data_IF_654681161812
#
_entry.id   IF_654681161812
#
_cell.length_a   1.000
_cell.length_b   1.000
_cell.length_c   1.000
_cell.angle_alpha   90.00
_cell.angle_beta   90.00
_cell.angle_gamma   90.00
#
_symmetry.space_group_name_H-M   'P 1'
#
loop_
_entity.id
_entity.type
_entity.pdbx_description
1 polymer ?
#
# COMPACT_ATOMS: atom_id res chain seq x y z
N UNK A 1 -16.24 76.48 -33.67
CA UNK A 1 -16.68 74.78 -34.27
C UNK A 1 -16.40 73.57 -33.56
N UNK A 2 -17.09 73.63 -33.14
CA UNK A 2 -16.86 71.69 -32.45
C UNK A 2 -16.06 70.87 -32.90
N UNK A 3 -15.72 70.03 -32.66
CA UNK A 3 -15.74 68.85 -31.35
C UNK A 3 -14.60 68.23 -31.08
N UNK A 4 -14.23 67.64 -29.62
CA UNK A 4 -14.42 65.92 -29.48
C UNK A 4 -13.94 65.82 -28.03
N UNK A 5 -14.37 65.85 -26.88
CA UNK A 5 -14.14 65.91 -25.77
C UNK A 5 -14.77 63.97 -25.55
N UNK A 6 -14.12 63.19 -25.97
CA UNK A 6 -13.84 61.15 -25.78
C UNK A 6 -12.56 60.76 -26.12
N UNK A 7 -11.30 61.02 -25.55
CA UNK A 7 -10.24 60.22 -25.64
C UNK A 7 -9.84 60.47 -23.77
N UNK A 8 -10.66 60.24 -22.97
CA UNK A 8 -9.87 60.35 -21.90
C UNK A 8 -11.06 59.03 -21.11
N UNK A 9 -11.67 58.04 -21.37
CA UNK A 9 -12.49 56.94 -21.02
C UNK A 9 -11.80 55.55 -21.15
N UNK A 10 -10.93 55.44 -21.99
CA UNK A 10 -10.57 54.04 -22.38
C UNK A 10 -9.72 53.38 -21.83
N UNK A 11 -9.01 53.71 -20.59
CA UNK A 11 -7.89 53.28 -19.97
C UNK A 11 -7.90 52.64 -18.78
N UNK A 12 -9.45 52.43 -17.88
CA UNK A 12 -9.33 52.37 -16.72
C UNK A 12 -10.35 51.14 -16.19
N UNK A 13 -10.35 50.25 -17.46
CA UNK A 13 -11.74 49.15 -17.46
C UNK A 13 -10.84 47.79 -17.65
N UNK A 14 -9.70 47.37 -17.62
CA UNK A 14 -8.92 46.01 -17.54
C UNK A 14 -8.20 45.78 -16.44
N UNK A 15 -8.09 45.57 -15.42
CA UNK A 15 -7.13 45.51 -14.08
C UNK A 15 -7.75 44.73 -13.10
N UNK A 16 -9.36 44.41 -13.00
CA UNK A 16 -9.85 44.10 -11.86
C UNK A 16 -10.95 41.93 -12.62
N UNK A 17 -9.66 41.18 -12.80
CA UNK A 17 -10.30 39.65 -12.94
C UNK A 17 -9.54 38.78 -12.28
N UNK A 18 -8.45 39.35 -11.36
CA UNK A 18 -7.82 38.40 -10.68
C UNK A 18 -7.89 38.27 -9.17
N UNK A 19 -9.08 38.13 -8.32
CA UNK A 19 -9.44 37.93 -7.06
C UNK A 19 -10.85 37.84 -7.19
N UNK A 20 -11.24 36.86 -7.97
CA UNK A 20 -12.51 36.15 -7.64
C UNK A 20 -12.00 34.80 -6.84
N UNK A 21 -12.39 34.71 -5.34
CA UNK A 21 -12.75 33.49 -4.61
C UNK A 21 -13.11 32.27 -5.64
N UNK A 22 -12.51 30.98 -5.75
CA UNK A 22 -13.31 30.39 -6.11
C UNK A 22 -14.33 29.84 -5.11
N UNK A 23 -15.78 29.53 -5.61
CA UNK A 23 -16.37 29.51 -4.68
C UNK A 23 -16.36 28.07 -4.56
N UNK A 24 -16.10 27.17 -3.43
CA UNK A 24 -16.19 25.80 -3.20
C UNK A 24 -17.50 25.06 -3.57
N UNK A 25 -18.48 24.53 -4.66
CA UNK A 25 -19.11 23.58 -4.18
C UNK A 25 -20.84 23.92 -3.80
N UNK A 26 -21.54 23.15 -3.63
CA UNK A 26 -23.07 23.51 -3.84
C UNK A 26 -23.46 23.76 -2.00
N UNK A 27 -22.22 23.71 -1.05
CA UNK A 27 -22.32 24.15 -0.12
C UNK A 27 -21.69 25.56 0.23
N UNK A 28 -20.83 25.98 -0.36
CA UNK A 28 -19.75 26.93 -0.16
C UNK A 28 -18.50 26.49 0.77
N UNK A 29 -18.37 25.60 0.75
CA UNK A 29 -17.32 24.68 1.68
C UNK A 29 -16.01 24.38 1.20
N UNK A 30 -14.70 24.92 1.18
CA UNK A 30 -13.46 24.38 0.65
C UNK A 30 -12.52 25.18 0.11
N UNK A 31 -11.74 25.22 -1.33
CA UNK A 31 -11.72 25.39 -2.74
C UNK A 31 -11.07 23.91 -3.43
N UNK A 32 -11.09 24.43 -4.85
CA UNK A 32 -10.41 23.57 -5.54
C UNK A 32 -9.43 23.75 -5.21
N UNK A 33 -8.28 22.32 -5.42
CA UNK A 33 -7.38 21.44 -4.91
C UNK A 33 -6.48 22.13 -6.44
N UNK A 34 -5.46 22.51 -6.13
CA UNK A 34 -4.35 22.72 -7.04
C UNK A 34 -3.87 21.87 -7.92
N UNK A 35 -3.25 21.45 -9.32
CA UNK A 35 -2.66 20.72 -10.03
C UNK A 35 -1.48 20.07 -8.99
N UNK A 36 -0.52 21.28 -8.40
CA UNK A 36 0.37 20.78 -7.62
C UNK A 36 -0.25 20.27 -6.39
N UNK A 37 -0.92 20.78 -5.15
CA UNK A 37 -1.53 19.99 -4.35
C UNK A 37 -2.37 18.41 -4.68
N UNK A 38 -2.54 18.06 -5.79
CA UNK A 38 -2.86 16.79 -5.73
C UNK A 38 -1.94 15.75 -6.33
N UNK A 39 -0.77 16.20 -7.21
CA UNK A 39 0.41 15.91 -7.80
C UNK A 39 1.23 15.14 -6.38
N UNK A 40 1.11 15.94 -5.21
CA UNK A 40 1.79 15.88 -4.03
C UNK A 40 1.34 14.71 -3.51
N UNK A 41 0.07 14.56 -3.27
CA UNK A 41 -0.58 13.66 -2.41
C UNK A 41 -1.45 12.12 -2.88
N UNK A 42 -1.96 12.53 -4.24
CA UNK A 42 -1.95 11.28 -5.40
C UNK A 42 -0.56 10.61 -6.22
N UNK A 43 -0.23 9.69 -5.46
CA UNK A 43 0.72 9.08 -6.00
C UNK A 43 0.59 7.65 -6.16
N UNK A 44 -0.86 7.35 -5.74
CA UNK A 44 -1.02 5.90 -6.29
C UNK A 44 -0.96 5.05 -7.35
N UNK A 45 -0.43 3.97 -7.03
CA UNK A 45 -0.04 3.31 -8.07
C UNK A 45 -0.98 1.87 -8.47
N UNK A 46 -1.82 2.56 -9.52
CA UNK A 46 -3.14 1.08 -9.89
C UNK A 46 -2.03 0.37 -10.61
N UNK A 47 -2.93 -1.29 -10.52
CA UNK A 47 -2.67 -2.78 -10.73
C UNK A 47 -2.86 -2.61 -12.56
N UNK A 48 -3.37 -1.24 -13.13
CA UNK A 48 -3.62 -0.99 -14.40
C UNK A 48 -2.26 -0.07 -15.11
N UNK A 49 -1.17 0.28 -14.13
CA UNK A 49 -0.06 0.60 -14.34
C UNK A 49 -0.45 2.42 -14.12
N UNK A 50 -1.55 2.95 -14.37
CA UNK A 50 -1.81 4.66 -13.96
C UNK A 50 -1.44 4.85 -12.58
N UNK A 51 -0.73 5.80 -12.61
CA UNK A 51 0.23 6.58 -11.77
C UNK A 51 1.74 6.61 -11.41
N UNK A 52 1.87 5.48 -12.46
CA UNK A 52 3.22 5.47 -12.67
C UNK A 52 3.88 6.29 -12.93
N UNK A 53 5.22 6.98 -12.10
CA UNK A 53 6.13 8.05 -12.54
C UNK A 53 7.07 7.61 -14.17
N UNK A 54 7.73 8.50 -15.13
CA UNK A 54 8.66 8.57 -15.64
C UNK A 54 9.67 7.96 -14.85
N UNK A 55 10.14 6.94 -15.47
CA UNK A 55 11.96 6.25 -14.54
C UNK A 55 12.16 4.57 -15.04
N UNK A 56 12.98 4.30 -14.58
CA UNK A 56 13.92 2.79 -14.91
C UNK A 56 14.70 3.02 -13.65
N UNK A 57 14.88 1.10 -13.69
CA UNK A 57 16.29 0.57 -12.78
C UNK A 57 16.17 -0.58 -12.79
N UNK A 58 17.73 -0.73 -12.85
CA UNK A 58 17.81 -2.41 -12.77
C UNK A 58 17.78 -3.18 -11.85
N UNK A 59 18.05 -4.17 -11.51
CA UNK A 59 18.55 -5.26 -9.86
C UNK A 59 19.67 -4.70 -9.36
N UNK A 60 20.40 -5.19 -10.15
CA UNK A 60 21.80 -4.37 -9.90
C UNK A 60 22.07 -3.07 -9.14
N UNK A 61 21.30 -1.96 -9.58
CA UNK A 61 21.17 -0.97 -9.17
C UNK A 61 19.82 -0.97 -7.59
N UNK A 62 18.97 -1.57 -7.57
CA UNK A 62 17.97 -1.84 -6.49
C UNK A 62 18.88 -2.78 -5.08
N UNK A 63 19.43 -3.79 -5.85
CA UNK A 63 20.78 -4.39 -4.69
C UNK A 63 21.37 -3.50 -3.71
N UNK A 64 21.88 -2.49 -4.68
CA UNK A 64 22.69 -1.30 -3.75
C UNK A 64 21.65 -0.79 -2.89
N UNK A 65 20.77 0.00 -3.94
CA UNK A 65 19.87 0.59 -2.44
C UNK A 65 19.37 -0.02 -1.31
N UNK A 66 18.92 -1.29 -1.84
CA UNK A 66 18.44 -1.86 -0.74
C UNK A 66 19.18 -2.73 0.58
N UNK A 67 20.75 -2.75 0.27
CA UNK A 67 21.86 -2.96 1.46
C UNK A 67 22.10 -1.46 2.06
N UNK A 68 21.69 -0.12 1.28
CA UNK A 68 21.98 0.57 2.07
C UNK A 68 20.99 0.96 3.27
N UNK A 69 19.59 1.20 1.75
CA UNK A 69 17.71 1.90 3.11
C UNK A 69 16.93 0.60 3.53
N UNK A 70 17.46 -0.58 3.21
CA UNK A 70 16.04 -1.59 3.43
C UNK A 70 16.63 -2.94 4.00
N UNK A 71 18.08 -3.56 4.40
CA UNK A 71 18.51 -4.56 4.22
C UNK A 71 18.36 -4.91 6.01
N UNK A 72 18.77 -3.69 6.27
CA UNK A 72 18.73 -3.32 7.94
C UNK A 72 17.90 -3.75 8.72
N UNK A 73 16.29 -4.06 8.35
CA UNK A 73 15.60 -4.55 8.59
C UNK A 73 14.94 -6.02 7.66
N UNK A 74 15.02 -5.87 6.44
CA UNK A 74 14.59 -7.01 5.80
C UNK A 74 15.25 -7.90 5.11
N UNK A 75 16.72 -7.61 5.88
CA UNK A 75 17.69 -8.45 5.36
C UNK A 75 18.34 -8.50 3.88
N UNK A 76 19.28 -9.24 3.87
CA UNK A 76 20.26 -8.74 2.10
C UNK A 76 19.60 -9.14 1.50
N UNK A 77 18.56 -10.03 1.78
CA UNK A 77 18.24 -10.94 0.51
C UNK A 77 16.59 -10.75 0.41
N UNK A 78 16.23 -9.85 1.64
CA UNK A 78 14.45 -10.10 1.55
C UNK A 78 13.99 -10.99 2.70
N UNK A 79 15.25 -11.90 2.93
CA UNK A 79 15.09 -12.91 4.05
C UNK A 79 14.19 -12.49 5.75
N UNK A 80 14.11 -11.06 5.73
CA UNK A 80 14.00 -10.44 7.04
C UNK A 80 15.11 -11.01 8.30
N UNK A 81 14.94 -9.70 9.22
CA UNK A 81 15.96 -10.01 10.23
C UNK A 81 15.42 -9.55 11.50
N UNK A 82 15.43 -10.61 12.59
CA UNK A 82 14.53 -10.65 13.64
C UNK A 82 13.19 -10.87 13.63
N UNK A 83 12.50 -10.15 13.61
CA UNK A 83 10.75 -9.82 13.83
C UNK A 83 10.42 -9.03 12.58
N UNK A 84 11.43 -8.40 11.80
CA UNK A 84 10.91 -7.92 10.87
C UNK A 84 9.92 -8.24 9.74
N UNK A 85 9.36 -7.82 8.55
CA UNK A 85 8.47 -8.51 7.29
C UNK A 85 9.81 -9.38 6.50
N UNK A 86 9.27 -10.23 6.52
CA UNK A 86 10.03 -11.32 5.05
C UNK A 86 9.60 -11.07 3.86
N UNK A 87 10.26 -10.34 3.03
CA UNK A 87 10.05 -9.68 1.97
C UNK A 87 10.01 -10.86 0.36
N UNK A 88 10.94 -11.91 0.95
CA UNK A 88 10.95 -13.09 -0.17
C UNK A 88 11.10 -14.26 0.48
N UNK A 89 10.94 -15.37 -0.26
CA UNK A 89 10.16 -16.52 0.17
C UNK A 89 8.87 -17.10 -0.10
N UNK A 90 8.88 -18.27 0.53
CA UNK A 90 7.51 -18.85 1.17
C UNK A 90 6.62 -19.23 0.03
N UNK A 91 7.25 -19.44 -1.38
CA UNK A 91 6.66 -20.06 -2.10
C UNK A 91 6.05 -21.56 -2.25
N UNK A 92 4.39 -21.97 -2.29
CA UNK A 92 3.95 -22.97 -2.24
C UNK A 92 3.84 -23.22 -0.55
N UNK A 93 4.09 -22.14 0.20
CA UNK A 93 3.57 -22.81 1.45
C UNK A 93 2.53 -21.85 2.45
N UNK A 94 1.32 -21.81 1.28
CA UNK A 94 0.00 -20.88 1.10
C UNK A 94 -1.15 -21.79 1.99
N UNK A 95 -0.69 -23.53 1.52
CA UNK A 95 -1.22 -24.15 2.39
C UNK A 95 -0.84 -24.97 3.89
N UNK A 96 -0.31 -24.56 4.23
CA UNK A 96 0.68 -25.22 5.35
C UNK A 96 0.34 -24.79 6.57
N UNK A 97 0.31 -25.15 8.35
CA UNK A 97 -0.31 -25.03 8.22
C UNK A 97 -0.09 -23.15 9.02
N UNK A 98 1.37 -23.14 8.87
CA UNK A 98 2.04 -21.71 9.36
C UNK A 98 2.22 -20.93 7.82
N UNK A 99 1.55 -20.20 6.84
CA UNK A 99 2.20 -19.78 5.48
C UNK A 99 3.09 -19.10 5.59
N UNK A 100 3.87 -18.68 4.82
CA UNK A 100 5.11 -17.34 4.93
C UNK A 100 4.63 -17.03 3.70
N UNK A 101 3.77 -15.36 4.04
CA UNK A 101 3.12 -14.59 2.74
C UNK A 101 4.10 -13.34 2.44
N UNK A 102 5.06 -13.41 1.58
CA UNK A 102 5.73 -11.84 0.86
C UNK A 102 4.85 -11.40 -0.56
N UNK A 103 6.11 -11.18 -0.68
CA UNK A 103 5.92 -10.48 -2.37
C UNK A 103 5.65 -11.40 -3.48
N UNK A 104 6.82 -12.07 -3.64
CA UNK A 104 6.58 -13.41 -4.33
C UNK A 104 5.64 -14.98 -3.73
N UNK A 105 5.03 -15.04 -3.00
CA UNK A 105 4.32 -15.93 -2.49
C UNK A 105 3.23 -15.89 -2.31
N UNK A 106 2.56 -14.16 -2.34
CA UNK A 106 0.92 -14.00 -1.48
C UNK A 106 0.51 -12.81 -2.54
N UNK A 107 1.53 -11.79 -2.64
CA UNK A 107 1.18 -10.62 -3.26
C UNK A 107 0.72 -10.66 -4.50
N UNK A 108 -0.60 -9.78 -5.29
CA UNK A 108 -1.38 -10.41 -6.86
C UNK A 108 -0.72 -8.90 -7.49
N UNK A 109 -0.08 -8.12 -7.28
CA UNK A 109 0.13 -7.17 -8.31
C UNK A 109 1.70 -5.97 -8.11
N UNK A 110 2.07 -6.01 -8.87
CA UNK A 110 3.73 -5.36 -8.67
C UNK A 110 3.50 -3.59 -8.23
N UNK A 111 2.11 -3.29 -8.96
CA UNK A 111 1.98 -1.60 -8.73
C UNK A 111 1.88 -1.61 -6.78
N UNK A 112 1.59 -2.90 -6.36
CA UNK A 112 1.40 -2.44 -4.53
C UNK A 112 2.33 -2.61 -4.21
N UNK A 113 3.76 -3.01 -4.24
CA UNK A 113 5.16 -2.92 -4.17
C UNK A 113 5.76 -1.49 -4.13
N UNK A 114 5.76 -1.32 -5.49
CA UNK A 114 5.58 0.01 -5.94
C UNK A 114 5.72 1.22 -5.07
N UNK A 115 4.21 1.62 -4.95
CA UNK A 115 3.39 2.32 -4.88
C UNK A 115 3.46 2.35 -2.64
N UNK A 116 3.71 1.14 -2.29
CA UNK A 116 3.98 1.07 -0.83
C UNK A 116 5.23 1.58 -0.87
N UNK A 117 6.70 1.15 -1.54
CA UNK A 117 7.81 1.57 -1.42
C UNK A 117 7.57 2.55 -1.62
N UNK A 118 7.10 3.66 -2.35
CA UNK A 118 7.57 5.50 -2.98
C UNK A 118 6.48 5.66 -1.57
N UNK A 119 5.33 5.68 -1.42
CA UNK A 119 4.73 6.15 -0.13
C UNK A 119 5.33 5.76 0.77
N UNK A 120 6.01 5.01 1.69
CA UNK A 120 5.57 4.32 3.11
C UNK A 120 7.44 3.64 3.56
N UNK A 121 8.09 3.67 2.55
CA UNK A 121 9.61 3.46 2.84
C UNK A 121 10.64 4.22 2.55
N UNK A 122 11.68 3.85 2.88
CA UNK A 122 11.77 3.20 4.08
C UNK A 122 11.72 3.67 5.19
N UNK A 123 10.63 3.04 6.53
CA UNK A 123 10.31 2.77 7.31
C UNK A 123 10.35 4.15 8.53
N UNK A 124 11.71 4.70 8.40
CA UNK A 124 12.43 5.65 9.65
C UNK A 124 12.01 7.12 8.39
N UNK A 125 11.83 7.10 6.91
CA UNK A 125 12.21 8.02 6.46
C UNK A 125 11.12 8.01 4.90
N UNK A 126 10.19 7.95 5.17
CA UNK A 126 9.02 7.13 4.18
C UNK A 126 9.01 8.40 2.95
N UNK A 127 8.63 8.05 2.04
CA UNK A 127 8.77 9.44 0.95
C UNK A 127 10.09 9.94 0.43
N UNK A 128 10.75 9.42 0.69
CA UNK A 128 12.82 10.25 0.07
C UNK A 128 13.35 9.42 -1.02
N UNK A 129 12.60 8.08 -1.47
CA UNK A 129 13.47 7.69 -2.75
C UNK A 129 12.68 8.39 -3.68
N UNK A 130 13.77 8.30 -4.89
CA UNK A 130 13.18 9.19 -6.30
C UNK A 130 12.59 7.66 -6.73
N UNK A 131 12.10 8.26 -8.04
CA UNK A 131 10.99 7.43 -8.72
C UNK A 131 11.92 5.78 -9.54
N UNK A 132 13.54 6.57 -9.93
CA UNK A 132 14.37 5.43 -10.19
C UNK A 132 14.93 4.33 -9.39
N UNK A 133 14.59 4.85 -8.47
CA UNK A 133 15.27 4.24 -7.06
C UNK A 133 13.91 3.04 -6.50
N UNK A 134 12.89 3.40 -6.54
CA UNK A 134 11.66 2.65 -6.39
C UNK A 134 11.53 1.70 -7.54
N UNK A 135 11.84 1.59 -8.49
CA UNK A 135 11.89 1.14 -10.04
C UNK A 135 13.23 0.29 -9.43
N UNK A 136 14.38 0.77 -9.34
CA UNK A 136 15.59 -0.46 -8.91
C UNK A 136 15.46 -1.30 -7.79
N UNK A 137 14.79 -1.14 -6.68
CA UNK A 137 14.39 -1.87 -5.64
C UNK A 137 13.66 -2.69 -5.82
N UNK A 138 12.24 -2.42 -6.77
CA UNK A 138 11.53 -3.04 -7.17
C UNK A 138 11.72 -4.42 -7.92
N UNK A 139 12.54 -3.65 -8.97
CA UNK A 139 13.56 -5.10 -9.76
C UNK A 139 14.15 -6.04 -9.14
N UNK A 140 14.97 -5.55 -7.99
CA UNK A 140 15.56 -6.30 -7.18
C UNK A 140 14.65 -7.15 -6.17
N UNK A 141 13.50 -6.85 -5.82
CA UNK A 141 12.59 -7.44 -5.15
C UNK A 141 12.10 -8.53 -6.24
N UNK A 142 11.55 -8.50 -7.57
CA UNK A 142 11.08 -9.44 -8.05
C UNK A 142 12.28 -10.42 -8.31
N UNK A 143 13.48 -9.73 -8.38
CA UNK A 143 14.75 -10.87 -8.89
C UNK A 143 14.34 -12.02 -7.29
N UNK A 144 14.52 -11.14 -6.49
CA UNK A 144 15.10 -12.43 -5.24
C UNK A 144 13.84 -12.99 -4.69
N UNK A 145 12.36 -12.59 -5.76
CA UNK A 145 11.64 -13.62 -5.32
C UNK A 145 11.35 -14.47 -6.36
N UNK A 146 12.30 -14.72 -7.45
CA UNK A 146 12.32 -15.88 -8.39
C UNK A 146 11.26 -15.54 -9.68
N UNK A 147 10.93 -14.26 -9.68
CA UNK A 147 9.76 -13.75 -10.60
C UNK A 147 10.21 -13.44 -11.57
N UNK A 148 11.51 -12.55 -11.82
CA UNK A 148 12.23 -12.50 -12.81
C UNK A 148 13.85 -13.30 -12.48
N UNK A 149 14.30 -13.42 -13.38
CA UNK A 149 15.86 -14.55 -12.95
C UNK A 149 17.03 -14.30 -13.93
N UNK A 150 16.95 -12.99 -14.70
CA UNK A 150 17.81 -11.94 -15.47
C UNK A 150 18.34 -11.11 -14.21
N UNK A 151 19.78 -10.88 -14.03
CA UNK A 151 20.27 -9.86 -12.84
C UNK A 151 20.53 -8.56 -13.78
N UNK A 152 20.53 -8.47 -15.03
CA UNK A 152 20.46 -7.12 -16.41
C UNK A 152 19.09 -6.55 -16.36
N UNK A 153 18.03 -7.43 -15.70
CA UNK A 153 16.71 -7.01 -16.13
C UNK A 153 16.89 -5.60 -15.34
N UNK A 154 16.33 -4.54 -16.43
CA UNK A 154 15.75 -3.32 -15.98
C UNK A 154 14.44 -2.75 -15.88
N UNK A 155 13.53 -2.59 -14.89
CA UNK A 155 12.29 -3.08 -14.27
C UNK A 155 11.89 -0.68 -15.21
N UNK A 156 10.89 -0.68 -15.85
CA UNK A 156 10.58 0.79 -16.41
C UNK A 156 8.91 0.41 -16.47
N UNK A 157 8.75 2.34 -16.70
CA UNK A 157 6.98 2.59 -17.00
C UNK A 157 6.73 1.83 -17.67
N UNK A 158 7.74 1.15 -18.83
CA UNK A 158 7.27 1.07 -20.29
C UNK A 158 7.18 -0.78 -20.15
N UNK A 159 7.50 -1.00 -19.37
CA UNK A 159 7.70 -2.96 -19.39
C UNK A 159 6.80 -3.25 -17.98
N UNK A 160 6.40 -2.30 -17.09
CA UNK A 160 5.80 -2.24 -15.93
C UNK A 160 4.69 -3.76 -15.30
N UNK A 161 3.76 -3.40 -16.44
CA UNK A 161 2.59 -3.84 -16.91
C UNK A 161 3.22 -5.43 -17.60
N UNK A 162 4.09 -5.82 -18.13
CA UNK A 162 4.80 -7.20 -18.40
C UNK A 162 5.06 -8.02 -17.59
N UNK A 163 5.10 -7.77 -16.37
CA UNK A 163 5.31 -8.73 -15.21
C UNK A 163 4.08 -8.63 -14.35
N UNK A 164 4.63 -10.35 -14.45
CA UNK A 164 2.64 -10.95 -13.90
C UNK A 164 3.32 -11.71 -12.40
N UNK A 165 2.49 -10.71 -11.18
CA UNK A 165 3.25 -12.03 -10.11
C UNK A 165 2.30 -13.30 -9.69
N UNK A 166 3.15 -14.46 -8.86
CA UNK A 166 2.76 -15.38 -9.19
C UNK A 166 1.56 -15.70 -8.71
N UNK A 167 0.42 -14.82 -7.53
CA UNK A 167 -0.57 -14.70 -7.62
C UNK A 167 -1.68 -14.31 -7.36
N UNK A 168 -1.48 -13.42 -8.59
CA UNK A 168 -2.47 -12.90 -9.19
C UNK A 168 -4.09 -13.61 -9.25
N UNK A 169 -4.52 -14.76 -9.95
CA UNK A 169 -5.67 -15.04 -9.80
C UNK A 169 -6.06 -15.69 -8.19
N UNK A 170 -5.59 -15.57 -7.32
CA UNK A 170 -5.98 -16.40 -5.68
C UNK A 170 -6.40 -15.47 -5.10
N UNK A 171 -7.09 -14.50 -5.28
CA UNK A 171 -7.76 -13.39 -4.66
C UNK A 171 -9.44 -13.25 -5.47
N UNK A 172 -9.99 -12.96 -4.33
CA UNK A 172 -11.79 -12.84 -5.00
C UNK A 172 -12.42 -12.35 -3.86
N UNK A 173 -13.58 -11.78 -4.10
CA UNK A 173 -14.34 -11.06 -3.51
C UNK A 173 -14.81 -11.27 -2.54
N UNK A 174 -15.05 -10.64 -1.50
CA UNK A 174 -15.92 -11.66 0.16
C UNK A 174 -17.67 -12.21 -0.53
N UNK A 175 -17.07 -13.60 -0.12
CA UNK A 175 -18.24 -14.50 -0.50
C UNK A 175 -19.05 -15.06 0.83
N UNK A 176 -18.95 -14.55 2.07
CA UNK A 176 -19.53 -14.32 3.00
C UNK A 176 -21.05 -14.83 3.13
N UNK A 177 -21.35 -13.71 2.04
CA UNK A 177 -23.15 -13.84 2.10
C UNK A 177 -23.50 -15.09 1.52
N UNK A 178 -23.05 -15.51 1.22
CA UNK A 178 -23.18 -17.08 0.75
C UNK A 178 -22.29 -18.22 0.91
N UNK A 179 -21.74 -17.96 1.68
CA UNK A 179 -20.66 -19.49 2.43
C UNK A 179 -20.93 -19.53 4.02
N UNK A 180 -21.35 -18.11 4.62
CA UNK A 180 -21.25 -18.32 5.71
C UNK A 180 -22.70 -17.91 6.54
N UNK A 181 -23.47 -16.56 6.01
CA UNK A 181 -24.42 -16.32 6.25
C UNK A 181 -25.66 -16.91 6.32
N UNK A 182 -25.79 -17.50 5.21
CA UNK A 182 -27.02 -18.21 4.82
C UNK A 182 -27.17 -19.92 5.80
N UNK A 183 -26.07 -19.88 6.23
CA UNK A 183 -25.67 -21.18 7.76
C UNK A 183 -25.82 -20.25 9.05
N UNK A 184 -25.39 -18.94 9.64
CA UNK A 184 -25.32 -18.50 10.33
C UNK A 184 -26.85 -17.52 10.80
N UNK A 185 -27.38 -17.41 9.67
CA UNK A 185 -28.88 -17.06 9.75
C UNK A 185 -29.88 -18.16 10.26
N UNK A 186 -30.21 -19.16 10.61
CA UNK A 186 -30.24 -19.94 10.97
C UNK A 186 -31.13 -19.76 12.52
N UNK A 187 -32.15 -20.23 12.87
CA UNK A 187 -32.68 -19.92 14.65
C UNK A 187 -31.66 -20.72 15.14
N UNK A 188 -30.94 -19.87 16.69
CA UNK A 188 -29.97 -20.62 17.24
C UNK A 188 -30.63 -21.79 17.98
N UNK A 189 -29.85 -23.29 18.40
CA UNK A 189 -30.74 -23.75 19.45
C UNK A 189 -30.35 -23.15 20.66
N UNK A 190 -31.58 -23.31 21.29
CA UNK A 190 -31.85 -22.44 22.88
C UNK A 190 -31.76 -23.32 24.04
N UNK A 191 -32.20 -24.86 24.02
CA UNK A 191 -32.24 -25.72 24.60
C UNK A 191 -31.39 -26.73 24.43
N UNK A 192 -30.85 -27.95 25.67
CA UNK A 192 -30.04 -29.11 25.82
C UNK A 192 -29.33 -29.10 23.82
N UNK A 193 -28.70 -27.98 23.79
CA UNK A 193 -27.61 -28.05 22.64
C UNK A 193 -26.43 -28.75 22.09
N UNK A 194 -26.12 -29.14 23.32
CA UNK A 194 -24.84 -29.68 23.06
C UNK A 194 -24.72 -31.03 24.59
N UNK A 195 -24.54 -32.10 24.39
CA UNK A 195 -24.06 -33.32 25.34
C UNK A 195 -23.46 -33.30 26.07
N UNK A 196 -22.23 -32.74 25.95
CA UNK A 196 -20.71 -32.83 26.47
C UNK A 196 -19.93 -31.29 26.07
N UNK A 197 -19.62 -30.90 27.26
CA UNK A 197 -18.89 -29.72 27.60
C UNK A 197 -17.62 -30.11 28.05
N UNK A 198 -16.70 -29.86 27.01
CA UNK A 198 -15.08 -30.26 27.20
C UNK A 198 -14.44 -29.26 27.26
N UNK A 199 -13.44 -28.74 28.38
CA UNK A 199 -12.19 -27.62 28.01
C UNK A 199 -11.10 -28.40 27.26
N UNK A 200 -10.82 -27.76 26.17
CA UNK A 200 -9.83 -27.92 24.45
C UNK A 200 -8.72 -27.02 24.85
N UNK A 201 -9.02 -25.89 25.39
CA UNK A 201 -7.55 -24.42 25.73
C UNK A 201 -7.61 -23.60 26.64
N UNK A 202 -6.89 -23.59 27.28
CA UNK A 202 -6.81 -22.22 28.47
C UNK A 202 -5.93 -21.08 28.05
N UNK A 203 -6.04 -20.07 27.61
CA UNK A 203 -5.27 -18.95 27.59
C UNK A 203 -4.08 -19.22 28.88
N UNK A 204 -4.39 -19.35 30.18
CA UNK A 204 -3.17 -19.43 30.98
C UNK A 204 -2.31 -20.33 30.86
N UNK A 205 -2.45 -21.16 29.77
CA UNK A 205 -1.14 -22.35 29.34
C UNK A 205 0.00 -21.26 28.08
N UNK A 206 -0.71 -20.43 27.10
CA UNK A 206 0.31 -19.68 26.55
C UNK A 206 1.00 -18.58 27.69
N UNK A 207 0.44 -17.79 28.45
CA UNK A 207 0.64 -16.94 29.52
C UNK A 207 1.22 -15.46 28.71
N UNK A 208 1.04 -14.85 27.88
CA UNK A 208 1.42 -13.68 27.26
C UNK A 208 0.91 -12.49 27.51
N UNK A 209 -0.39 -12.51 28.65
CA UNK A 209 -1.01 -11.38 28.53
C UNK A 209 -0.03 -10.70 29.87
N UNK A 210 -0.02 -8.91 29.94
CA UNK A 210 0.24 -8.29 30.57
C UNK A 210 0.24 -8.72 32.13
N UNK A 211 0.61 -8.24 32.96
CA UNK A 211 0.55 -8.22 34.71
C UNK A 211 0.56 -7.62 35.67
N UNK A 212 -0.15 -7.22 36.32
CA UNK A 212 0.24 -6.55 37.60
C UNK A 212 0.16 -6.76 38.90
N UNK A 213 0.88 -7.55 39.60
CA UNK A 213 0.91 -8.65 40.62
C UNK A 213 0.52 -9.88 40.33
N UNK A 214 -0.31 -10.81 40.67
CA UNK A 214 -0.90 -12.08 40.34
C UNK A 214 -1.93 -11.96 39.08
N UNK A 215 -2.38 -10.80 38.94
CA UNK A 215 -3.80 -10.44 38.05
C UNK A 215 -3.40 -9.94 36.28
N UNK A 216 -3.64 -10.20 35.48
CA UNK A 216 -3.99 -9.13 34.52
C UNK A 216 -3.72 -7.96 34.39
N UNK A 217 -3.03 -7.25 33.94
CA UNK A 217 -2.68 -5.82 33.98
C UNK A 217 -4.48 -5.18 33.07
N UNK A 218 -4.07 -4.07 34.43
CA UNK A 218 -6.37 -3.21 34.29
C UNK A 218 -7.32 -4.29 34.80
N UNK A 219 -6.82 -5.54 35.74
CA UNK A 219 -8.14 -6.12 36.58
C UNK A 219 -8.51 -4.80 37.21
N UNK A 220 -10.29 -5.09 37.58
CA UNK A 220 -10.54 -4.06 38.75
C UNK A 220 -10.93 -4.69 40.23
N UNK A 221 -10.10 -4.55 41.01
CA UNK A 221 -10.22 -4.38 42.34
C UNK A 221 -11.72 -4.89 43.07
#
# INVERSE_FOLDING_TARGET
>A
MSRFPKAALLAAGIQLALLSPVLAGQFNLGREATPEEVAAWDIDVRPDGQGLPEGRGTVAQGEEIFAEKCAACHGDFGEGVDRWPVLAGGQGSLKSENPVKTIGSYWPYLSTVFDYINRAMPFTEAKSLEPDEVYAITAYLLYVNDVVTDEDFELSKENFLTVEMPNTDNFYMDDRETTELADRRKEPCMENCKGEVKITKRAAIIDVTPEEGDEPSGSLE
#
